data_IF_962874449559
#
_entry.id   IF_962874449559
#
_cell.length_a   1.000
_cell.length_b   1.000
_cell.length_c   1.000
_cell.angle_alpha   90.00
_cell.angle_beta   90.00
_cell.angle_gamma   90.00
#
_symmetry.space_group_name_H-M   'P 1'
#
loop_
_entity.id
_entity.type
_entity.pdbx_description
1 polymer ?
#
# COMPACT_ATOMS: atom_id res chain seq x y z
N UNK A 1 -12.22 -2.93 -6.80
CA UNK A 1 -11.59 -3.43 -5.57
C UNK A 1 -10.33 -2.45 -5.07
N UNK A 2 -10.32 -2.15 -4.09
CA UNK A 2 -9.11 -1.55 -3.35
C UNK A 2 -8.21 -1.81 -2.75
N UNK A 3 -7.02 -1.50 -2.84
CA UNK A 3 -5.81 -2.76 -2.96
C UNK A 3 -4.72 -1.36 -2.20
N UNK A 4 -3.97 -1.57 -1.13
CA UNK A 4 -3.18 -0.81 -0.63
C UNK A 4 -1.68 -1.44 -0.89
N UNK A 5 -1.02 -0.46 -1.08
CA UNK A 5 0.62 -0.88 -1.40
C UNK A 5 1.20 -0.07 -0.19
N UNK A 6 2.03 -0.68 0.50
CA UNK A 6 3.18 -0.17 1.69
C UNK A 6 4.76 -0.63 1.09
N UNK A 7 5.62 0.62 1.72
CA UNK A 7 6.82 0.06 0.82
C UNK A 7 7.46 1.54 1.58
N UNK A 8 8.17 1.48 1.99
CA UNK A 8 9.20 2.61 2.07
C UNK A 8 9.86 3.71 0.73
N UNK A 9 9.52 2.74 -0.21
CA UNK A 9 10.68 2.97 -1.37
C UNK A 9 9.65 3.59 -1.91
N UNK A 10 9.35 5.17 -2.60
CA UNK A 10 8.33 5.30 -3.30
C UNK A 10 8.45 5.22 -4.91
N UNK A 11 9.20 4.47 -5.33
CA UNK A 11 9.92 4.62 -6.62
C UNK A 11 9.14 3.50 -6.76
N UNK A 12 9.54 2.03 -5.23
CA UNK A 12 8.63 0.74 -6.16
C UNK A 12 7.01 1.27 -5.70
N UNK A 13 6.50 1.59 -4.64
CA UNK A 13 5.31 2.08 -4.39
C UNK A 13 4.47 2.27 -5.58
N UNK A 14 5.05 3.78 -6.68
CA UNK A 14 4.59 3.84 -7.97
C UNK A 14 4.64 3.38 -9.06
N UNK A 15 5.90 2.25 -9.11
CA UNK A 15 5.87 0.95 -9.98
C UNK A 15 4.86 0.32 -9.64
N UNK A 16 4.22 -0.12 -8.90
CA UNK A 16 3.36 -1.11 -8.62
C UNK A 16 2.14 -0.51 -8.45
N UNK A 17 1.76 0.81 -8.41
CA UNK A 17 0.50 1.15 -8.43
C UNK A 17 0.22 1.17 -10.33
N UNK A 18 1.53 2.21 -10.69
CA UNK A 18 0.99 1.49 -12.07
C UNK A 18 0.18 0.59 -12.78
N UNK A 19 0.77 -0.57 -12.28
CA UNK A 19 0.51 -2.00 -12.84
C UNK A 19 -0.91 -2.60 -12.55
N UNK A 20 -0.95 -2.11 -11.08
CA UNK A 20 -2.56 -2.63 -9.78
C UNK A 20 -3.16 -1.41 -10.84
N UNK A 21 -3.31 -0.25 -11.13
CA UNK A 21 -4.20 0.54 -11.78
C UNK A 21 -4.76 0.31 -13.41
N UNK A 22 -3.99 -0.51 -14.07
CA UNK A 22 -3.46 -0.70 -15.42
C UNK A 22 -4.47 -1.67 -15.22
N UNK A 23 -4.86 -2.96 -14.43
CA UNK A 23 -5.75 -3.93 -14.14
C UNK A 23 -7.02 -3.46 -13.48
N UNK A 24 -7.10 -2.43 -13.36
CA UNK A 24 -8.37 -1.88 -12.94
C UNK A 24 -9.08 -1.88 -11.88
N UNK A 25 -8.10 -1.58 -10.45
CA UNK A 25 -7.89 -1.44 -9.52
C UNK A 25 -7.99 -0.12 -8.77
N UNK A 26 -8.29 0.26 -7.91
CA UNK A 26 -7.65 0.91 -7.38
C UNK A 26 -6.57 1.32 -6.06
N UNK A 27 -6.57 2.15 -6.01
CA UNK A 27 -5.00 1.97 -5.15
C UNK A 27 -4.47 2.95 -3.97
N UNK A 28 -4.66 2.48 -2.90
CA UNK A 28 -4.15 3.29 -1.53
C UNK A 28 -2.80 3.10 -1.56
N UNK A 29 -1.80 4.06 -1.16
CA UNK A 29 -0.58 4.13 -0.72
C UNK A 29 -0.09 4.31 0.55
N UNK A 30 0.90 3.58 0.93
CA UNK A 30 1.45 3.80 2.16
C UNK A 30 3.09 3.71 2.59
N UNK A 31 3.86 4.79 3.00
CA UNK A 31 5.32 4.56 3.21
C UNK A 31 5.70 4.11 4.47
N UNK A 32 4.66 3.70 5.24
CA UNK A 32 5.47 3.21 6.67
C UNK A 32 3.92 2.61 7.35
N UNK A 33 4.11 1.60 8.42
CA UNK A 33 3.18 1.08 9.51
C UNK A 33 2.38 1.90 9.26
N UNK A 34 2.78 2.86 9.95
CA UNK A 34 1.55 4.23 10.78
C UNK A 34 0.66 4.41 9.49
N UNK A 35 0.99 5.10 8.61
CA UNK A 35 0.12 5.64 7.25
C UNK A 35 -0.81 4.37 7.27
N UNK A 36 -0.04 2.85 6.48
CA UNK A 36 -0.61 1.63 6.41
C UNK A 36 -1.78 1.27 7.69
N UNK A 37 -2.19 1.57 8.62
CA UNK A 37 -3.02 1.28 9.47
C UNK A 37 -4.21 2.38 9.80
N UNK A 38 -3.62 3.88 9.31
CA UNK A 38 -4.61 4.85 9.35
C UNK A 38 -5.16 4.54 8.10
N UNK A 39 -4.81 4.21 7.26
CA UNK A 39 -5.27 3.74 6.11
C UNK A 39 -6.69 3.12 5.66
N UNK A 40 -5.83 1.78 6.53
CA UNK A 40 -6.84 0.19 6.43
C UNK A 40 -8.39 1.04 7.54
N UNK A 41 -7.81 2.11 8.75
CA UNK A 41 -9.58 2.09 9.39
C UNK A 41 -9.88 3.31 8.99
N UNK A 42 -9.38 4.37 7.99
CA UNK A 42 -10.19 5.25 7.09
C UNK A 42 -10.69 4.39 5.76
N UNK A 43 -10.64 3.44 4.71
CA UNK A 43 -11.07 2.72 4.10
C UNK A 43 -11.30 1.17 4.25
N UNK A 44 -12.81 0.93 4.94
CA UNK A 44 -12.87 -0.58 5.21
C UNK A 44 -13.24 -1.61 4.11
N UNK A 45 -13.08 -0.55 2.84
CA UNK A 45 -13.54 -1.26 2.02
C UNK A 45 -11.77 -1.90 0.65
N UNK A 46 -10.87 -1.58 1.59
CA UNK A 46 -9.47 -2.18 0.95
C UNK A 46 -9.61 -3.49 0.93
N UNK A 47 -9.26 -4.39 0.25
CA UNK A 47 -9.69 -5.93 0.14
C UNK A 47 -8.55 -6.69 0.42
N UNK A 48 -7.20 -6.39 -0.16
CA UNK A 48 -6.27 -6.67 -0.47
C UNK A 48 -4.81 -5.36 0.28
N UNK A 49 -3.45 -6.39 0.45
CA UNK A 49 -2.70 -4.95 0.87
C UNK A 49 -1.44 -6.02 0.75
N UNK A 50 -0.47 -4.90 -0.18
CA UNK A 50 0.87 -5.31 -0.74
C UNK A 50 2.03 -4.93 0.09
N UNK A 51 2.58 -5.50 1.01
CA UNK A 51 3.33 -5.03 2.18
C UNK A 51 4.94 -5.12 1.71
N UNK A 52 5.91 -4.27 1.80
CA UNK A 52 7.26 -4.62 1.82
C UNK A 52 7.12 -5.28 3.72
N UNK A 53 8.35 -6.32 3.95
CA UNK A 53 8.26 -6.88 4.74
C UNK A 53 9.91 -6.71 5.48
N UNK A 54 10.57 -5.58 4.52
CA UNK A 54 12.12 -4.88 4.64
C UNK A 54 12.05 -3.48 5.07
N UNK A 55 11.13 -3.14 5.44
CA UNK A 55 10.97 -1.57 5.84
C UNK A 55 11.71 -1.41 7.63
N UNK A 56 12.48 -0.63 7.75
CA UNK A 56 12.80 0.02 8.88
C UNK A 56 11.90 0.74 9.53
N UNK A 57 12.00 0.55 10.87
CA UNK A 57 11.32 1.05 11.94
C UNK A 57 10.08 0.43 12.60
N UNK A 58 9.05 -0.35 11.71
CA UNK A 58 8.28 -1.62 12.67
C UNK A 58 8.21 -2.20 11.58
N UNK A 59 8.27 -3.35 12.11
CA UNK A 59 8.15 -4.79 11.54
C UNK A 59 6.85 -5.10 11.25
N UNK A 60 6.76 -5.38 8.95
CA UNK A 60 5.55 -4.69 8.08
C UNK A 60 4.83 -6.04 8.95
#
# INVERSE_FOLDING_TARGET
MKILIVDDDKDIVELLSIYVENEGYEVEKAYNGKEALSKLNMNPDIALMILDVMMPQMDG
#
